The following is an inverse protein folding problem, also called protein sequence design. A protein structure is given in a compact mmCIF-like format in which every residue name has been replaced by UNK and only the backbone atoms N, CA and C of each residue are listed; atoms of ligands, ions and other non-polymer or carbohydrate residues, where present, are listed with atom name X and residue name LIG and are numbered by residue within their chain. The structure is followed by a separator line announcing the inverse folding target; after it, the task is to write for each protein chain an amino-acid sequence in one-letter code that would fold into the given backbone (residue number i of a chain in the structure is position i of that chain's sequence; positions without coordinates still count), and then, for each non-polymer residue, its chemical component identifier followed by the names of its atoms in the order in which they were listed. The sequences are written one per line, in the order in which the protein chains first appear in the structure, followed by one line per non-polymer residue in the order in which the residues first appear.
data_IF_171589383357
#
_entry.id   IF_171589383357
#
_cell.length_a   1.000
_cell.length_b   1.000
_cell.length_c   1.000
_cell.angle_alpha   90.00
_cell.angle_beta   90.00
_cell.angle_gamma   90.00
#
_symmetry.space_group_name_H-M   'P 1'
#
loop_
_entity.id
_entity.type
_entity.pdbx_description
1 polymer ?
#
# COMPACT_ATOMS: atom_id res chain seq x y z
N UNK A 1 -21.68 -16.74 -19.63
CA UNK A 1 -22.58 -16.72 -20.34
C UNK A 1 -22.41 -14.80 -20.49
N UNK A 2 -21.98 -14.15 -19.92
CA UNK A 2 -21.87 -12.40 -20.05
C UNK A 2 -20.83 -12.11 -21.41
N UNK A 3 -19.19 -12.81 -20.99
CA UNK A 3 -18.81 -12.66 -21.66
C UNK A 3 -18.98 -13.03 -23.75
N UNK A 4 -19.48 -13.93 -24.21
CA UNK A 4 -19.96 -13.97 -25.28
C UNK A 4 -21.38 -13.70 -25.77
N UNK A 5 -21.78 -12.48 -24.92
CA UNK A 5 -22.39 -11.68 -25.36
C UNK A 5 -21.73 -10.25 -25.26
N UNK A 6 -21.34 -9.82 -24.92
CA UNK A 6 -20.63 -8.64 -24.59
C UNK A 6 -19.67 -8.60 -25.78
N UNK A 7 -18.88 -9.60 -26.24
CA UNK A 7 -17.94 -9.89 -27.31
C UNK A 7 -18.70 -9.65 -28.83
N UNK A 8 -20.23 -10.60 -28.69
CA UNK A 8 -20.84 -10.38 -29.94
C UNK A 8 -21.31 -8.60 -29.97
N UNK A 9 -21.90 -7.84 -29.13
CA UNK A 9 -21.97 -6.52 -29.21
C UNK A 9 -21.43 -5.38 -29.83
N UNK A 10 -20.33 -5.91 -29.48
CA UNK A 10 -18.94 -5.12 -29.59
C UNK A 10 -18.14 -5.61 -31.33
N UNK A 11 -18.74 -6.72 -31.87
CA UNK A 11 -18.66 -6.95 -33.02
C UNK A 11 -19.85 -6.53 -33.86
N UNK A 12 -21.11 -6.10 -33.32
CA UNK A 12 -22.18 -5.98 -34.23
C UNK A 12 -22.41 -4.62 -34.20
N UNK A 13 -22.02 -3.31 -33.09
CA UNK A 13 -22.50 -2.23 -33.22
C UNK A 13 -20.83 -1.13 -32.86
N UNK A 14 -20.21 -0.70 -34.19
CA UNK A 14 -19.59 0.06 -34.04
C UNK A 14 -19.26 1.06 -33.16
N UNK A 15 -20.45 1.62 -32.50
CA UNK A 15 -20.58 3.14 -31.81
C UNK A 15 -20.22 2.19 -30.72
N UNK A 16 -19.85 0.91 -29.91
CA UNK A 16 -19.30 0.14 -28.42
C UNK A 16 -18.06 0.67 -28.80
N UNK A 17 -17.54 0.69 -29.62
CA UNK A 17 -15.44 0.59 -29.46
C UNK A 17 -15.21 1.20 -28.84
N UNK A 18 -15.54 2.61 -28.24
CA UNK A 18 -15.33 3.58 -27.43
C UNK A 18 -15.24 3.21 -26.11
N UNK A 19 -16.13 1.89 -25.84
CA UNK A 19 -15.92 0.97 -24.09
C UNK A 19 -15.25 0.04 -24.24
N UNK A 20 -14.49 -0.21 -25.49
CA UNK A 20 -13.90 -1.43 -25.27
C UNK A 20 -12.94 -1.97 -24.56
N UNK A 21 -12.37 -0.70 -24.15
CA UNK A 21 -11.44 -1.20 -23.09
C UNK A 21 -12.26 -0.83 -21.73
N UNK A 22 -12.80 -0.67 -21.26
CA UNK A 22 -13.93 -0.59 -19.75
C UNK A 22 -14.73 -2.10 -19.93
N UNK A 23 -15.26 -2.33 -21.30
CA UNK A 23 -15.76 -3.57 -20.94
C UNK A 23 -14.48 -4.84 -20.73
N UNK A 24 -13.61 -4.64 -21.59
CA UNK A 24 -12.74 -5.51 -21.44
C UNK A 24 -12.05 -5.76 -19.96
N UNK A 25 -11.49 -4.58 -19.48
CA UNK A 25 -11.42 -4.63 -17.76
C UNK A 25 -12.73 -5.68 -17.11
N UNK A 26 -14.05 -5.11 -17.57
CA UNK A 26 -14.83 -5.56 -16.73
C UNK A 26 -14.47 -7.24 -16.91
N UNK A 27 -14.31 -7.80 -17.60
CA UNK A 27 -14.67 -9.57 -18.60
C UNK A 27 -12.91 -9.75 -17.91
N UNK A 28 -12.11 -8.71 -17.59
CA UNK A 28 -10.76 -9.18 -16.91
C UNK A 28 -10.68 -9.24 -15.47
N UNK A 29 -12.13 -8.42 -14.59
CA UNK A 29 -12.16 -8.36 -13.49
C UNK A 29 -13.24 -9.72 -13.14
N UNK A 30 -13.80 -9.83 -14.06
CA UNK A 30 -15.06 -11.29 -13.88
C UNK A 30 -15.28 -12.31 -12.68
N UNK A 31 -13.49 -12.90 -13.02
CA UNK A 31 -13.31 -14.63 -12.19
C UNK A 31 -12.99 -13.62 -10.85
N UNK A 32 -12.60 -12.00 -10.49
CA UNK A 32 -12.19 -11.54 -9.03
C UNK A 32 -13.50 -10.69 -8.89
N UNK A 33 -14.90 -10.79 -9.28
CA UNK A 33 -15.96 -9.86 -8.63
C UNK A 33 -17.01 -11.27 -8.14
N UNK A 34 -17.07 -11.01 -7.30
CA UNK A 34 -18.00 -12.30 -6.24
C UNK A 34 -19.65 -11.46 -6.55
N UNK A 35 -20.59 -12.27 -5.83
CA UNK A 35 -21.97 -12.29 -5.76
C UNK A 35 -21.68 -10.78 -5.35
N UNK A 36 -23.08 -9.86 -5.58
CA UNK A 36 -23.96 -8.68 -4.91
C UNK A 36 -23.65 -8.78 -3.85
N UNK A 37 -24.22 -9.44 -2.87
CA UNK A 37 -24.68 -10.01 -1.52
C UNK A 37 -23.04 -9.54 -0.61
N UNK A 38 -22.11 -10.65 -1.28
CA UNK A 38 -21.00 -10.41 -1.26
C UNK A 38 -19.96 -9.32 -1.29
N UNK A 39 -20.17 -8.18 -2.36
CA UNK A 39 -19.60 -7.43 -2.85
C UNK A 39 -20.02 -6.46 -2.04
N UNK A 40 -21.18 -6.26 -1.82
CA UNK A 40 -21.90 -5.10 -0.39
C UNK A 40 -21.34 -5.78 0.75
N UNK A 41 -20.92 -6.20 1.39
CA UNK A 41 -20.19 -6.89 2.31
C UNK A 41 -18.43 -6.53 2.56
N UNK A 42 -17.91 -6.81 1.31
CA UNK A 42 -16.48 -6.36 1.40
C UNK A 42 -16.20 -4.46 1.39
N UNK A 43 -17.24 -4.27 0.44
CA UNK A 43 -17.44 -2.61 0.32
C UNK A 43 -17.12 -2.24 2.26
N UNK A 44 -18.24 -2.74 2.44
CA UNK A 44 -18.65 -2.54 4.30
C UNK A 44 -16.97 -2.71 4.94
N UNK A 45 -16.31 -3.43 4.55
CA UNK A 45 -15.29 -4.06 5.49
C UNK A 45 -13.97 -3.17 5.12
N UNK A 46 -14.12 -2.43 3.74
CA UNK A 46 -13.20 -1.23 3.77
C UNK A 46 -12.15 -0.41 4.11
N UNK A 47 -13.38 0.21 5.70
CA UNK A 47 -12.77 1.08 6.54
C UNK A 47 -11.97 0.16 7.88
N UNK A 48 -12.18 -0.93 8.04
CA UNK A 48 -11.79 -2.29 8.72
C UNK A 48 -10.00 -2.22 7.94
N UNK A 49 -10.01 -3.04 6.98
CA UNK A 49 -9.00 -3.07 6.13
C UNK A 49 -8.67 -2.03 6.26
N UNK A 50 -8.66 -0.23 6.09
CA UNK A 50 -7.81 0.62 5.86
C UNK A 50 -7.26 1.05 7.27
N UNK A 51 -7.52 0.47 8.45
CA UNK A 51 -7.22 1.06 9.83
C UNK A 51 -5.88 1.38 9.69
N UNK A 52 -5.55 0.12 9.30
CA UNK A 52 -3.65 -0.28 10.28
C UNK A 52 -3.36 0.60 9.29
N UNK A 53 -3.48 1.60 8.64
CA UNK A 53 -2.49 2.65 7.76
C UNK A 53 -3.42 4.22 8.51
N UNK A 54 -4.26 4.01 8.69
CA UNK A 54 -5.07 5.23 9.36
C UNK A 54 -3.97 5.57 10.82
N UNK A 55 -4.03 4.52 11.90
CA UNK A 55 -3.30 3.91 13.12
C UNK A 55 -1.85 4.49 12.90
N UNK A 56 -1.01 3.84 11.92
CA UNK A 56 0.40 4.18 11.58
C UNK A 56 0.58 5.45 11.66
N UNK A 57 -0.07 6.01 10.71
CA UNK A 57 -0.16 7.50 10.00
C UNK A 57 -0.57 8.63 11.16
N UNK A 58 -1.70 8.54 11.69
CA UNK A 58 -1.99 9.53 13.27
C UNK A 58 -0.71 9.23 14.35
N UNK A 59 -0.40 7.92 14.20
CA UNK A 59 0.64 7.08 15.38
C UNK A 59 2.21 8.20 15.14
N UNK A 60 2.30 8.12 14.17
CA UNK A 60 3.83 8.59 13.51
C UNK A 60 3.57 10.01 12.94
N UNK A 61 2.64 10.52 13.10
CA UNK A 61 2.92 11.85 12.59
C UNK A 61 2.29 13.17 13.79
N UNK A 62 2.13 12.14 14.80
CA UNK A 62 1.01 13.32 15.76
C UNK A 62 1.64 12.92 17.40
N UNK A 63 1.72 11.32 17.37
CA UNK A 63 1.63 11.16 18.59
C UNK A 63 2.95 10.40 18.91
N UNK A 64 4.07 10.23 18.85
CA UNK A 64 5.48 9.95 18.97
C UNK A 64 5.75 11.43 19.31
N UNK A 65 6.49 11.00 20.78
CA UNK A 65 7.19 12.21 21.03
C UNK A 65 8.37 12.41 20.58
N UNK A 66 8.47 12.67 19.98
CA UNK A 66 9.92 12.78 18.91
C UNK A 66 11.14 13.41 19.59
N UNK A 67 11.87 13.24 19.76
CA UNK A 67 12.99 13.25 20.06
C UNK A 67 14.28 14.42 19.54
N UNK A 68 14.43 15.89 20.72
CA UNK A 68 15.13 16.56 19.86
C UNK A 68 16.96 16.17 20.14
N UNK A 69 17.86 16.94 19.50
CA UNK A 69 18.97 16.78 18.71
C UNK A 69 20.03 17.86 18.49
N UNK A 70 20.44 18.32 19.58
CA UNK A 70 21.53 19.47 19.04
C UNK A 70 22.72 19.03 18.35
N UNK A 71 22.66 19.89 17.17
CA UNK A 71 24.04 20.22 16.12
C UNK A 71 24.91 20.45 16.56
N UNK A 72 26.46 19.97 15.76
CA UNK A 72 27.81 20.61 16.42
C UNK A 72 27.68 22.42 16.31
N UNK A 73 26.19 22.92 15.38
CA UNK A 73 26.74 24.50 15.37
C UNK A 73 25.65 25.12 16.71
N UNK A 74 25.26 23.96 17.35
CA UNK A 74 24.40 24.20 18.65
C UNK A 74 22.91 24.59 18.26
N UNK A 75 22.63 24.83 17.46
CA UNK A 75 21.11 24.38 16.87
C UNK A 75 20.29 23.15 17.39
N UNK A 76 19.32 23.28 17.81
CA UNK A 76 18.13 21.93 18.39
C UNK A 76 17.64 21.58 17.08
N UNK A 77 17.16 20.74 16.81
CA UNK A 77 16.30 19.99 15.78
C UNK A 77 15.57 18.84 16.11
N UNK A 78 14.22 19.09 16.41
CA UNK A 78 13.05 18.21 16.35
C UNK A 78 13.77 16.85 15.28
N UNK A 79 13.23 15.05 15.84
CA UNK A 79 13.41 14.73 14.90
C UNK A 79 12.71 13.52 14.97
N UNK A 80 11.95 14.39 14.58
CA UNK A 80 10.28 13.56 13.61
C UNK A 80 10.96 12.88 11.95
N UNK A 81 10.23 12.60 11.07
CA UNK A 81 10.47 11.98 9.90
C UNK A 81 11.24 12.79 8.62
N UNK A 82 10.97 14.16 9.07
CA UNK A 82 11.04 15.17 8.09
C UNK A 82 12.71 16.06 8.48
N UNK A 83 12.92 16.04 10.11
CA UNK A 83 13.70 16.24 10.97
C UNK A 83 14.92 15.31 10.83
N UNK A 84 14.71 14.06 10.82
CA UNK A 84 15.75 13.15 10.51
C UNK A 84 16.49 12.76 9.08
N UNK A 85 15.20 13.28 7.74
CA UNK A 85 15.50 12.76 6.47
C UNK A 85 16.60 14.32 6.14
N UNK A 86 16.28 15.44 6.77
CA UNK A 86 17.46 16.54 6.56
C UNK A 86 18.39 16.67 7.19
N UNK A 87 18.42 15.96 9.02
CA UNK A 87 19.30 15.93 9.64
C UNK A 87 20.62 15.62 8.94
N UNK A 88 20.38 13.89 8.56
CA UNK A 88 21.15 13.43 7.48
C UNK A 88 21.88 13.46 6.53
N UNK A 89 21.74 14.69 5.39
CA UNK A 89 21.85 15.38 4.39
C UNK A 89 23.00 16.23 4.80
N UNK A 90 23.17 17.05 6.24
CA UNK A 90 24.00 17.71 6.75
C UNK A 90 25.28 17.22 6.88
N UNK A 91 26.13 18.33 6.22
CA UNK A 91 27.54 17.54 6.18
C UNK A 91 28.66 17.25 7.72
N UNK A 92 28.26 18.17 8.31
CA UNK A 92 28.92 18.28 9.90
C UNK A 92 27.59 17.33 11.15
N UNK A 93 27.02 16.74 10.55
CA UNK A 93 26.47 16.11 11.34
C UNK A 93 26.50 14.51 11.44
N UNK A 94 27.09 14.17 12.86
CA UNK A 94 27.51 12.66 13.11
C UNK A 94 25.96 11.53 13.16
N UNK A 95 26.15 11.33 11.81
CA UNK A 95 24.63 10.51 11.34
C UNK A 95 24.67 9.39 11.79
N UNK A 96 25.54 7.79 12.73
CA UNK A 96 24.77 7.55 13.48
C UNK A 96 24.82 7.79 15.02
N UNK A 97 25.02 9.13 15.70
CA UNK A 97 23.98 9.68 16.26
C UNK A 97 22.78 10.06 16.06
N UNK A 98 22.31 10.66 14.69
CA UNK A 98 21.22 11.10 14.26
C UNK A 98 20.02 9.74 14.07
N UNK A 99 20.48 8.75 13.74
CA UNK A 99 20.19 7.09 13.15
C UNK A 99 19.88 6.73 14.52
N UNK A 100 21.03 6.20 15.76
CA UNK A 100 20.39 5.68 16.65
C UNK A 100 19.39 6.61 17.65
N UNK A 101 19.48 8.10 17.32
CA UNK A 101 18.30 8.79 18.16
C UNK A 101 16.90 8.47 18.27
N UNK A 102 17.17 8.31 16.08
CA UNK A 102 15.88 8.56 15.83
C UNK A 102 14.62 6.90 15.81
N UNK A 103 15.77 5.84 15.46
CA UNK A 103 15.48 4.54 15.02
C UNK A 103 15.26 4.01 16.78
N UNK A 104 16.19 4.36 17.72
CA UNK A 104 15.80 4.56 19.34
C UNK A 104 13.95 4.46 19.85
N UNK A 105 13.99 6.16 19.42
CA UNK A 105 12.58 6.16 19.64
C UNK A 105 11.39 4.77 18.47
N UNK A 106 11.58 4.98 17.25
CA UNK A 106 10.93 3.58 16.77
C UNK A 106 11.16 2.48 17.29
N UNK A 107 11.79 1.99 17.88
CA UNK A 107 11.93 0.84 18.79
C UNK A 107 11.43 0.96 19.94
N UNK A 108 11.21 1.81 20.78
CA UNK A 108 10.42 1.96 22.17
C UNK A 108 8.92 1.13 21.45
N UNK A 109 8.13 1.44 20.34
CA UNK A 109 7.40 1.49 19.68
C UNK A 109 6.98 -0.07 19.13
N UNK A 110 8.32 -0.88 18.64
CA UNK A 110 8.27 -1.84 17.98
C UNK A 110 6.81 -2.95 18.20
N UNK A 111 6.90 -3.51 19.06
CA UNK A 111 5.62 -4.37 19.38
C UNK A 111 4.42 -4.11 18.89
N UNK A 112 3.89 -2.83 19.49
CA UNK A 112 2.80 -1.93 18.92
C UNK A 112 2.93 -1.91 17.43
N UNK A 113 3.84 -1.44 16.42
CA UNK A 113 3.91 -1.27 14.84
C UNK A 113 3.89 -2.67 14.53
N UNK A 114 4.61 -3.30 14.89
CA UNK A 114 4.78 -4.78 14.47
C UNK A 114 3.26 -5.72 14.29
N UNK A 115 2.20 -5.26 15.18
CA UNK A 115 1.00 -5.36 15.19
C UNK A 115 -0.18 -4.75 14.27
N UNK A 116 0.07 -3.21 14.07
CA UNK A 116 -0.22 -2.44 13.25
C UNK A 116 -0.07 -3.08 11.67
N UNK A 117 1.26 -3.55 11.75
CA UNK A 117 1.38 -4.04 10.11
C UNK A 117 0.77 -5.15 9.86
N UNK A 118 0.87 -6.36 10.81
CA UNK A 118 0.38 -7.48 10.69
C UNK A 118 -0.97 -7.77 10.56
N UNK A 119 -1.52 -6.81 11.37
CA UNK A 119 -2.95 -6.07 11.20
C UNK A 119 -3.02 -5.93 8.99
N UNK A 120 -2.38 -4.36 8.78
CA UNK A 120 -2.24 -4.52 7.86
C UNK A 120 -2.02 -5.72 6.30
N UNK A 121 -1.37 -6.87 6.74
CA UNK A 121 -0.91 -8.04 5.66
C UNK A 121 -2.09 -8.71 6.16
N UNK A 122 -2.65 -9.15 6.97
CA UNK A 122 -3.40 -10.26 7.43
C UNK A 122 -5.00 -9.66 6.20
N UNK A 123 -5.71 -7.98 6.52
CA UNK A 123 -6.05 -7.38 5.26
C UNK A 123 -5.76 -7.36 3.83
N UNK A 124 -4.93 -7.24 3.46
CA UNK A 124 -4.20 -7.66 2.05
C UNK A 124 -4.52 -9.10 2.01
N UNK A 125 -4.13 -9.92 2.65
CA UNK A 125 -4.44 -11.56 2.55
C UNK A 125 -5.99 -11.98 2.15
N UNK A 126 -6.54 -11.35 3.32
CA UNK A 126 -7.99 -11.61 3.18
C UNK A 126 -8.51 -11.04 2.21
N UNK A 127 -8.34 -9.51 1.37
CA UNK A 127 -8.64 -9.36 -0.06
C UNK A 127 -8.10 -10.10 -0.62
N UNK A 128 -7.17 -11.13 -0.86
CA UNK A 128 -6.53 -11.80 -1.88
C UNK A 128 -7.10 -12.82 -2.06
N UNK A 129 -7.59 -13.43 -1.16
CA UNK A 129 -8.17 -14.89 -1.07
C UNK A 129 -9.44 -14.57 -1.39
N UNK A 130 -10.38 -13.19 -0.73
CA UNK A 130 -11.83 -13.90 -1.20
C UNK A 130 -11.96 -12.92 -2.72
N UNK A 131 -11.17 -12.49 -3.12
CA UNK A 131 -11.29 -11.88 -4.36
C UNK A 131 -10.34 -12.77 -5.94
N UNK A 132 -9.99 -14.70 -5.21
CA UNK A 132 -9.47 -15.13 -6.11
C UNK A 132 -8.35 -14.99 -6.99
N UNK A 133 -7.42 -13.87 -6.10
CA UNK A 133 -6.16 -13.92 -6.59
C UNK A 133 -5.13 -14.97 -5.69
N UNK A 134 -3.74 -15.30 -6.95
CA UNK A 134 -3.38 -16.29 -6.32
C UNK A 134 -2.17 -15.88 -5.38
N UNK A 135 -1.78 -14.63 -5.55
CA UNK A 135 -0.72 -13.61 -4.49
C UNK A 135 -1.57 -12.32 -4.33
N UNK A 136 -0.60 -11.63 -3.28
CA UNK A 136 -1.07 -10.73 -2.59
C UNK A 136 -0.61 -9.73 -3.68
N UNK A 137 0.53 -10.31 -4.72
CA UNK A 137 1.55 -9.39 -5.35
C UNK A 137 0.57 -9.37 -6.98
N UNK A 138 0.35 -10.57 -7.12
CA UNK A 138 -1.11 -10.96 -8.78
C UNK A 138 -2.18 -9.43 -8.19
N UNK A 139 -2.79 -9.59 -6.93
CA UNK A 139 -3.68 -8.58 -7.14
C UNK A 139 -3.46 -7.20 -7.33
N UNK A 140 -2.09 -6.58 -6.63
CA UNK A 140 -2.14 -5.18 -6.17
C UNK A 140 -1.38 -4.82 -7.90
N UNK A 141 -0.96 -5.57 -8.40
CA UNK A 141 -0.88 -5.55 -10.06
C UNK A 141 -1.73 -5.75 -10.94
N UNK A 142 -3.03 -6.47 -10.66
CA UNK A 142 -4.01 -6.85 -11.62
C UNK A 142 -4.84 -5.76 -11.98
N UNK A 143 -5.16 -4.52 -11.52
CA UNK A 143 -5.37 -3.22 -11.64
C UNK A 143 -4.93 -2.53 -13.15
N UNK A 144 -3.33 -2.53 -13.13
CA UNK A 144 -2.85 -2.02 -14.10
C UNK A 144 -2.39 -3.16 -15.05
N UNK A 145 -2.70 -4.07 -14.92
CA UNK A 145 -2.71 -5.26 -15.68
C UNK A 145 -1.14 -6.26 -16.25
N UNK A 146 -0.35 -5.46 -15.07
CA UNK A 146 1.04 -6.04 -14.78
C UNK A 146 1.16 -7.29 -14.48
N UNK A 147 2.44 -8.26 -15.24
CA UNK A 147 2.25 -9.26 -14.70
C UNK A 147 3.45 -9.32 -13.31
N UNK A 148 3.30 -10.11 -12.87
CA UNK A 148 4.37 -10.33 -11.44
C UNK A 148 5.76 -10.48 -11.68
N UNK A 149 6.13 -10.70 -13.02
CA UNK A 149 7.18 -10.89 -13.76
C UNK A 149 8.82 -9.53 -13.52
N UNK A 150 7.46 -8.25 -13.63
CA UNK A 150 8.19 -7.05 -13.30
C UNK A 150 8.77 -6.94 -12.12
N UNK A 151 8.04 -7.36 -10.96
CA UNK A 151 8.79 -7.04 -9.87
C UNK A 151 9.54 -7.98 -9.46
N UNK A 152 9.40 -9.40 -9.91
CA UNK A 152 11.14 -10.28 -10.16
C UNK A 152 12.04 -9.70 -10.10
N UNK A 153 11.97 -8.93 -11.70
CA UNK A 153 13.32 -8.00 -12.32
C UNK A 153 13.64 -7.27 -11.56
N UNK A 154 12.94 -6.64 -10.89
CA UNK A 154 13.61 -5.06 -9.68
C UNK A 154 14.48 -5.70 -8.72
N UNK A 155 13.62 -7.15 -7.86
CA UNK A 155 14.56 -8.03 -7.11
C UNK A 155 16.14 -8.34 -7.14
N UNK A 156 16.31 -8.12 -8.65
CA UNK A 156 17.59 -9.30 -9.43
C UNK A 156 18.28 -7.97 -9.32
N UNK A 157 18.18 -6.13 -9.19
CA UNK A 157 19.24 -5.37 -9.57
C UNK A 157 19.49 -4.73 -8.43
N UNK A 158 19.06 -5.24 -7.37
CA UNK A 158 20.05 -4.76 -5.81
C UNK A 158 21.50 -5.78 -5.55
#
# INVERSE_FOLDING_TARGET
MGETKIRRYLKQEPKLAVHKHALENILRNAPHTLSEEVEAVLAKTSKLTSAPNSIYSVFANANIPWPEITLSTGETQLLNQAGYSNCVKLPHVKKTKVFDTFWGKWKEYEATLGGVLNTHVQGLVFKTQVRNHDTSVSRALFDDAMPETVVSHLDQRG
#
